data_IF_086506042665
#
_entry.id   IF_086506042665
#
_cell.length_a   1.000
_cell.length_b   1.000
_cell.length_c   1.000
_cell.angle_alpha   90.00
_cell.angle_beta   90.00
_cell.angle_gamma   90.00
#
_symmetry.space_group_name_H-M   'P 1'
#
loop_
_entity.id
_entity.type
_entity.pdbx_description
1 polymer ?
#
# COMPACT_ATOMS: atom_id res chain seq x y z
N UNK A 1 -26.98 2.23 -43.37
CA UNK A 1 -25.76 2.30 -42.23
C UNK A 1 -23.92 2.90 -42.65
N UNK A 2 -23.82 3.69 -42.07
CA UNK A 2 -22.06 3.83 -42.44
C UNK A 2 -21.82 4.28 -41.39
N UNK A 3 -20.47 3.78 -40.37
CA UNK A 3 -19.85 3.70 -39.78
C UNK A 3 -18.43 4.20 -40.03
N UNK A 4 -18.37 5.40 -39.67
CA UNK A 4 -17.10 6.32 -39.81
C UNK A 4 -16.41 6.32 -38.76
N UNK A 5 -15.20 6.17 -38.90
CA UNK A 5 -14.18 6.14 -37.54
C UNK A 5 -13.68 7.29 -37.86
N UNK A 6 -13.72 8.23 -36.36
CA UNK A 6 -13.01 9.59 -36.25
C UNK A 6 -11.93 9.50 -34.93
N UNK A 7 -11.19 10.13 -35.35
CA UNK A 7 -10.12 10.66 -34.39
C UNK A 7 -10.64 11.04 -33.12
N UNK A 8 -10.46 10.90 -31.71
CA UNK A 8 -11.08 11.68 -30.50
C UNK A 8 -11.90 10.90 -30.12
N UNK A 9 -12.40 9.60 -29.93
CA UNK A 9 -13.54 9.30 -28.78
C UNK A 9 -14.70 9.26 -29.21
N UNK A 10 -15.07 9.51 -29.64
CA UNK A 10 -17.18 9.35 -30.56
C UNK A 10 -17.28 8.77 -31.46
N UNK A 11 -17.46 7.72 -30.93
CA UNK A 11 -18.11 6.57 -31.85
C UNK A 11 -19.57 7.36 -31.92
N UNK A 12 -19.75 7.99 -32.97
CA UNK A 12 -21.32 8.06 -33.70
C UNK A 12 -21.20 7.22 -34.67
N UNK A 13 -22.77 6.12 -33.98
CA UNK A 13 -23.49 5.37 -35.03
C UNK A 13 -24.15 6.53 -35.19
N UNK A 14 -23.95 6.90 -37.02
CA UNK A 14 -24.99 7.71 -37.78
C UNK A 14 -26.31 6.65 -38.27
N UNK A 15 -27.15 6.47 -37.39
CA UNK A 15 -28.40 5.79 -38.14
C UNK A 15 -28.93 7.37 -38.77
N UNK A 16 -28.71 6.84 -40.23
CA UNK A 16 -29.62 7.48 -41.48
C UNK A 16 -30.58 8.12 -40.71
N UNK A 17 -30.91 9.48 -40.71
CA UNK A 17 -31.64 9.80 -39.97
C UNK A 17 -33.50 9.80 -41.17
N UNK A 18 -33.50 8.94 -41.79
CA UNK A 18 -34.59 8.71 -42.32
C UNK A 18 -35.67 7.77 -41.59
N UNK A 19 -35.17 7.94 -40.37
CA UNK A 19 -36.03 7.31 -39.46
C UNK A 19 -36.95 7.72 -38.75
N UNK A 20 -36.80 9.59 -38.58
CA UNK A 20 -37.53 10.25 -37.71
C UNK A 20 -38.55 11.19 -38.49
N UNK A 21 -39.78 10.80 -39.51
CA UNK A 21 -40.75 11.26 -39.47
C UNK A 21 -40.41 13.12 -40.68
N UNK A 22 -41.53 12.51 -41.51
CA UNK A 22 -42.49 13.24 -42.38
C UNK A 22 -43.74 12.59 -42.18
N UNK A 23 -44.44 12.94 -40.93
CA UNK A 23 -46.21 12.22 -41.23
C UNK A 23 -46.51 12.93 -42.56
N UNK A 24 -45.90 13.26 -43.62
CA UNK A 24 -46.55 13.25 -45.13
C UNK A 24 -47.02 12.03 -45.50
N UNK A 25 -48.17 12.17 -46.00
CA UNK A 25 -49.05 10.84 -46.29
C UNK A 25 -48.56 10.49 -47.87
N UNK A 26 -47.54 11.11 -48.15
CA UNK A 26 -46.75 10.83 -49.64
C UNK A 26 -45.18 10.47 -49.73
N UNK A 27 -44.79 10.27 -48.25
CA UNK A 27 -43.40 10.01 -47.97
C UNK A 27 -43.11 8.79 -48.44
N UNK A 28 -42.22 8.40 -49.33
CA UNK A 28 -42.23 6.72 -49.74
C UNK A 28 -41.67 5.87 -48.61
N UNK A 29 -42.60 5.23 -48.38
CA UNK A 29 -42.44 3.69 -47.22
C UNK A 29 -41.32 3.07 -47.97
N UNK A 30 -40.28 2.90 -46.91
CA UNK A 30 -39.27 2.71 -46.56
C UNK A 30 -39.60 0.72 -47.14
N UNK A 31 -38.54 0.33 -48.20
CA UNK A 31 -38.88 -1.17 -48.87
C UNK A 31 -38.61 -2.07 -47.67
N UNK A 32 -39.16 -3.03 -47.43
CA UNK A 32 -38.73 -3.87 -46.40
C UNK A 32 -37.73 -4.45 -46.25
N UNK A 33 -37.36 -5.06 -47.45
CA UNK A 33 -36.05 -5.14 -48.46
C UNK A 33 -34.83 -4.40 -47.66
N UNK A 34 -34.84 -3.35 -47.47
CA UNK A 34 -34.20 -2.33 -46.86
C UNK A 34 -34.11 -2.29 -45.53
N UNK A 35 -34.96 -2.42 -44.75
CA UNK A 35 -35.14 -2.32 -43.13
C UNK A 35 -34.80 -4.07 -42.81
N UNK A 36 -34.68 -4.86 -43.28
CA UNK A 36 -34.67 -6.23 -43.50
C UNK A 36 -32.79 -6.23 -43.55
N UNK A 37 -32.51 -5.49 -44.55
CA UNK A 37 -30.99 -5.59 -44.92
C UNK A 37 -29.98 -4.99 -43.74
N UNK A 38 -31.17 -3.81 -43.47
CA UNK A 38 -30.12 -3.11 -42.24
C UNK A 38 -30.07 -3.56 -41.20
N UNK A 39 -31.52 -4.70 -40.70
CA UNK A 39 -31.50 -5.25 -39.26
C UNK A 39 -30.64 -6.22 -39.47
N UNK A 40 -30.63 -7.18 -40.39
CA UNK A 40 -29.21 -8.43 -40.76
C UNK A 40 -28.00 -7.80 -40.68
N UNK A 41 -27.24 -6.56 -41.20
CA UNK A 41 -26.14 -5.76 -41.09
C UNK A 41 -26.22 -5.50 -39.62
N UNK A 42 -26.77 -4.93 -38.93
CA UNK A 42 -26.96 -4.20 -37.27
C UNK A 42 -26.52 -5.69 -36.47
N UNK A 43 -27.25 -6.76 -36.76
CA UNK A 43 -27.40 -8.33 -35.99
C UNK A 43 -25.80 -8.78 -36.21
N UNK A 44 -25.23 -8.42 -37.57
CA UNK A 44 -24.05 -9.00 -37.33
C UNK A 44 -23.06 -7.98 -36.32
N UNK A 45 -23.00 -7.41 -37.19
CA UNK A 45 -22.09 -6.07 -36.19
C UNK A 45 -22.17 -6.10 -34.23
N UNK A 46 -23.67 -6.52 -33.38
CA UNK A 46 -23.80 -6.60 -32.43
C UNK A 46 -23.26 -7.96 -32.13
N UNK A 47 -23.49 -9.09 -32.92
CA UNK A 47 -23.03 -10.62 -32.45
C UNK A 47 -21.52 -10.36 -32.71
N UNK A 48 -20.57 -9.80 -33.18
CA UNK A 48 -19.21 -9.49 -33.66
C UNK A 48 -18.76 -8.79 -32.25
N UNK A 49 -19.47 -7.42 -32.09
CA UNK A 49 -19.21 -6.48 -30.48
C UNK A 49 -18.81 -7.74 -29.21
N UNK A 50 -20.18 -8.59 -29.04
CA UNK A 50 -20.73 -9.38 -28.21
C UNK A 50 -19.53 -10.33 -28.19
N UNK A 51 -19.81 -11.17 -28.98
CA UNK A 51 -18.50 -12.26 -29.39
C UNK A 51 -16.92 -11.51 -29.10
N UNK A 52 -16.38 -10.70 -29.24
CA UNK A 52 -15.11 -9.93 -28.69
C UNK A 52 -15.23 -9.67 -27.39
N UNK A 53 -16.17 -9.00 -27.10
CA UNK A 53 -16.32 -8.02 -25.72
C UNK A 53 -16.70 -9.80 -24.65
N UNK A 54 -16.69 -10.88 -24.75
CA UNK A 54 -16.59 -12.04 -24.30
C UNK A 54 -15.18 -12.87 -24.21
N UNK A 55 -14.90 -13.15 -25.30
CA UNK A 55 -13.34 -13.29 -25.15
C UNK A 55 -12.70 -12.27 -24.57
N UNK A 56 -12.44 -10.80 -24.75
CA UNK A 56 -12.00 -9.99 -23.42
C UNK A 56 -12.00 -10.51 -21.89
N UNK A 57 -13.64 -10.57 -22.00
CA UNK A 57 -14.00 -10.82 -20.53
C UNK A 57 -13.50 -12.53 -20.04
N UNK A 58 -13.40 -13.30 -21.31
CA UNK A 58 -12.57 -14.80 -20.78
C UNK A 58 -11.14 -14.12 -20.58
N UNK A 59 -10.22 -13.89 -21.10
CA UNK A 59 -9.29 -13.90 -21.39
C UNK A 59 -8.68 -12.63 -20.44
N UNK A 60 -8.93 -11.86 -20.05
CA UNK A 60 -8.79 -11.00 -18.92
C UNK A 60 -9.13 -11.13 -17.43
N UNK A 61 -10.38 -12.63 -17.18
CA UNK A 61 -10.47 -12.71 -16.20
C UNK A 61 -9.80 -14.45 -15.80
N UNK A 62 -9.85 -15.38 -16.79
CA UNK A 62 -9.36 -16.22 -16.50
C UNK A 62 -7.90 -16.25 -16.85
N UNK A 63 -7.23 -15.49 -17.68
CA UNK A 63 -5.80 -15.35 -18.03
C UNK A 63 -5.01 -15.05 -16.98
N UNK A 64 -5.68 -13.33 -17.27
CA UNK A 64 -4.83 -12.17 -16.23
C UNK A 64 -5.62 -12.63 -14.83
N UNK A 65 -6.55 -12.92 -14.75
CA UNK A 65 -7.02 -12.56 -13.39
C UNK A 65 -6.84 -13.89 -12.25
N UNK A 66 -6.13 -14.59 -12.83
CA UNK A 66 -6.27 -16.07 -12.15
C UNK A 66 -7.37 -16.91 -11.37
N UNK A 67 -8.70 -16.18 -12.38
CA UNK A 67 -9.94 -16.78 -11.79
C UNK A 67 -10.09 -18.28 -12.62
N UNK A 68 -9.80 -18.97 -11.65
CA UNK A 68 -9.71 -20.57 -12.55
C UNK A 68 -9.09 -21.60 -12.20
N UNK A 69 -7.60 -20.88 -12.16
CA UNK A 69 -6.35 -21.54 -12.17
C UNK A 69 -6.43 -22.08 -10.58
N UNK A 70 -7.10 -22.82 -10.21
CA UNK A 70 -7.53 -23.69 -8.97
C UNK A 70 -6.36 -25.12 -9.06
N UNK A 71 -5.40 -24.91 -8.65
CA UNK A 71 -4.19 -25.94 -8.01
C UNK A 71 -4.30 -27.43 -9.06
N UNK A 72 -3.34 -27.18 -10.30
CA UNK A 72 -2.81 -28.02 -11.17
C UNK A 72 -1.54 -27.93 -10.25
N UNK A 73 -1.06 -29.25 -9.55
CA UNK A 73 0.15 -29.30 -9.44
C UNK A 73 1.12 -29.78 -10.17
N UNK A 74 2.00 -28.86 -10.62
CA UNK A 74 3.73 -29.22 -11.28
C UNK A 74 4.42 -29.53 -10.28
N UNK A 75 4.44 -30.95 -10.59
CA UNK A 75 5.47 -31.78 -9.82
C UNK A 75 7.06 -31.19 -10.55
N UNK A 76 7.06 -30.63 -10.38
CA UNK A 76 9.00 -30.16 -10.74
C UNK A 76 9.33 -29.29 -9.12
N UNK A 77 10.25 -30.15 -8.46
CA UNK A 77 10.92 -29.71 -7.28
C UNK A 77 11.36 -28.29 -7.08
N UNK A 78 10.82 -27.05 -7.30
CA UNK A 78 11.35 -25.67 -6.63
C UNK A 78 10.51 -24.84 -6.30
N UNK A 79 10.52 -25.78 -4.80
CA UNK A 79 9.51 -24.22 -3.78
C UNK A 79 9.52 -22.98 -3.87
N UNK A 80 9.28 -22.58 -4.56
CA UNK A 80 8.99 -20.81 -4.81
C UNK A 80 7.18 -20.74 -4.42
N UNK A 81 6.64 -20.77 -3.69
CA UNK A 81 5.53 -20.20 -3.39
C UNK A 81 4.68 -19.61 -4.66
N UNK A 82 3.57 -20.34 -4.92
CA UNK A 82 2.51 -20.46 -6.08
C UNK A 82 1.62 -19.78 -5.92
N UNK A 83 2.17 -18.57 -5.35
CA UNK A 83 0.42 -17.48 -4.83
C UNK A 83 0.67 -16.44 -6.13
N UNK A 84 -0.59 -15.69 -6.11
CA UNK A 84 -0.58 -14.36 -6.65
C UNK A 84 0.10 -13.45 -6.50
N UNK A 85 1.18 -12.84 -7.16
CA UNK A 85 1.81 -11.40 -6.64
C UNK A 85 1.13 -10.39 -6.29
N UNK A 86 1.14 -9.53 -6.13
CA UNK A 86 0.46 -8.15 -5.44
C UNK A 86 0.10 -7.25 -6.60
N UNK A 87 1.48 -7.59 -7.47
CA UNK A 87 1.17 -6.58 -8.71
C UNK A 87 0.49 -7.14 -9.68
N UNK A 88 0.14 -8.57 -10.30
CA UNK A 88 -0.49 -8.91 -10.72
C UNK A 88 -1.55 -8.84 -10.36
N UNK A 89 -2.03 -9.35 -9.03
CA UNK A 89 -3.68 -9.41 -8.80
C UNK A 89 -4.45 -7.85 -8.98
N UNK A 90 -3.08 -7.06 -8.31
CA UNK A 90 -3.14 -5.26 -8.72
C UNK A 90 -3.87 -4.88 -10.07
N UNK A 91 -3.13 -5.45 -11.23
CA UNK A 91 -3.08 -5.46 -12.55
C UNK A 91 -4.31 -6.36 -13.14
N UNK A 92 -4.90 -7.05 -12.61
CA UNK A 92 -6.14 -8.03 -12.84
C UNK A 92 -6.87 -7.04 -12.12
N UNK A 93 -7.27 -6.69 -11.34
CA UNK A 93 -8.50 -5.70 -10.14
C UNK A 93 -8.80 -4.63 -11.11
N UNK A 94 -7.63 -3.72 -11.60
CA UNK A 94 -7.83 -2.71 -12.38
C UNK A 94 -8.23 -2.70 -14.02
N UNK A 95 -7.85 -4.09 -14.13
CA UNK A 95 -8.03 -4.57 -15.34
C UNK A 95 -9.72 -5.04 -15.55
N UNK A 96 -10.21 -5.57 -13.99
CA UNK A 96 -12.21 -6.11 -14.02
C UNK A 96 -12.65 -4.76 -14.10
N UNK A 97 -11.84 -3.82 -13.14
CA UNK A 97 -12.48 -2.59 -13.00
C UNK A 97 -13.09 -2.04 -14.46
N UNK A 98 -11.94 -1.58 -15.15
CA UNK A 98 -11.76 -0.82 -16.63
C UNK A 98 -12.90 -1.77 -17.20
N UNK A 99 -12.85 -3.17 -17.05
CA UNK A 99 -13.64 -3.89 -17.86
C UNK A 99 -15.12 -3.76 -17.67
N UNK A 100 -15.40 -3.45 -16.07
CA UNK A 100 -16.98 -2.93 -15.78
C UNK A 100 -17.70 -2.17 -16.35
N UNK A 101 -16.24 -1.04 -16.54
CA UNK A 101 -16.53 0.78 -16.83
C UNK A 101 -16.98 0.81 -18.08
N UNK A 102 -16.46 0.03 -19.11
CA UNK A 102 -16.99 -0.45 -20.61
C UNK A 102 -17.59 -1.30 -20.90
N UNK A 103 -18.46 -2.34 -20.08
CA UNK A 103 -19.72 -3.00 -20.10
C UNK A 103 -20.51 -2.14 -19.74
N UNK A 104 -20.52 -1.18 -18.90
CA UNK A 104 -21.53 -0.19 -17.88
C UNK A 104 -21.96 0.37 -19.31
N UNK A 105 -20.83 0.86 -20.34
CA UNK A 105 -21.56 1.79 -21.65
C UNK A 105 -22.24 1.01 -22.72
N UNK A 106 -22.12 -0.42 -22.57
CA UNK A 106 -22.82 -0.46 -23.94
C UNK A 106 -23.93 -0.82 -23.21
N UNK A 107 -25.13 -1.18 -21.66
CA UNK A 107 -26.20 -1.44 -21.56
C UNK A 107 -27.13 -0.31 -22.42
N UNK A 108 -26.81 1.08 -22.19
CA UNK A 108 -28.22 1.84 -22.95
C UNK A 108 -27.68 2.06 -24.61
N UNK A 109 -26.21 1.78 -24.97
CA UNK A 109 -26.29 1.60 -26.42
C UNK A 109 -27.65 0.66 -26.90
N UNK A 110 -26.86 -0.57 -26.31
CA UNK A 110 -28.02 -2.12 -26.75
C UNK A 110 -29.75 -2.03 -26.59
N UNK A 111 -29.55 -1.59 -25.45
CA UNK A 111 -31.09 -1.19 -25.51
C UNK A 111 -31.98 -0.22 -26.24
N UNK A 112 -31.54 0.76 -26.45
CA UNK A 112 -31.80 1.73 -27.73
C UNK A 112 -32.27 1.14 -28.80
N UNK A 113 -31.66 -0.32 -29.53
CA UNK A 113 -31.36 -0.63 -30.68
C UNK A 113 -32.61 -2.06 -30.65
N UNK A 114 -33.08 -2.29 -29.10
CA UNK A 114 -34.05 -3.46 -29.31
C UNK A 114 -35.33 -2.79 -29.22
N UNK A 115 -35.76 -1.60 -28.39
CA UNK A 115 -36.91 -1.14 -28.65
C UNK A 115 -37.28 -0.09 -30.07
N UNK A 116 -36.99 -0.43 -30.98
CA UNK A 116 -36.92 0.14 -32.51
C UNK A 116 -37.67 -1.55 -32.97
N UNK A 117 -39.12 -1.07 -33.00
CA UNK A 117 -40.37 -1.69 -33.38
C UNK A 117 -40.08 -2.38 -34.69
N UNK A 118 -40.21 -3.46 -35.02
CA UNK A 118 -40.61 -4.14 -36.29
C UNK A 118 -42.07 -4.27 -36.28
N UNK A 119 -42.85 -3.02 -37.05
CA UNK A 119 -44.17 -3.08 -37.38
C UNK A 119 -44.08 -4.34 -38.56
N UNK A 120 -44.48 -5.48 -37.93
CA UNK A 120 -45.03 -6.43 -38.67
C UNK A 120 -46.36 -6.03 -38.69
N UNK A 121 -46.88 -5.20 -39.93
CA UNK A 121 -48.22 -4.77 -40.20
C UNK A 121 -49.16 -6.19 -40.85
N UNK A 122 -48.77 -7.71 -39.97
CA UNK A 122 -49.70 -8.42 -40.15
C UNK A 122 -49.66 -9.11 -39.32
N UNK A 123 -51.43 -9.06 -38.41
CA UNK A 123 -51.92 -9.13 -37.62
C UNK A 123 -52.11 -8.92 -36.23
N UNK A 124 -52.89 -8.16 -35.90
CA UNK A 124 -53.36 -7.44 -34.92
C UNK A 124 -53.42 -8.43 -33.31
N UNK A 125 -52.27 -8.27 -32.59
CA UNK A 125 -52.56 -9.17 -30.91
C UNK A 125 -51.62 -8.50 -29.99
N UNK A 126 -52.78 -7.63 -29.49
CA UNK A 126 -51.86 -6.95 -28.20
C UNK A 126 -51.03 -7.91 -27.17
N UNK A 127 -49.73 -7.79 -28.02
CA UNK A 127 -48.48 -8.54 -26.62
C UNK A 127 -48.13 -7.65 -25.81
N UNK A 128 -48.35 -8.09 -24.65
CA UNK A 128 -47.93 -7.32 -23.32
C UNK A 128 -46.40 -6.85 -23.15
N UNK A 129 -46.27 -5.84 -23.02
CA UNK A 129 -44.89 -5.34 -23.04
C UNK A 129 -44.36 -5.68 -21.84
N UNK A 130 -43.71 -7.21 -21.97
CA UNK A 130 -43.22 -8.03 -20.62
C UNK A 130 -41.93 -8.50 -20.89
N UNK A 131 -41.97 -8.67 -22.36
CA UNK A 131 -40.65 -9.43 -22.70
C UNK A 131 -39.82 -8.53 -22.91
N UNK A 132 -38.13 -8.93 -21.91
CA UNK A 132 -37.08 -8.41 -22.37
C UNK A 132 -36.65 -8.63 -23.84
N UNK A 133 -36.02 -7.88 -24.01
CA UNK A 133 -35.93 -8.13 -25.56
C UNK A 133 -34.56 -9.16 -24.95
N UNK A 134 -33.97 -10.03 -26.25
CA UNK A 134 -33.02 -11.31 -25.68
C UNK A 134 -31.79 -10.21 -26.07
N UNK A 135 -30.97 -9.05 -26.45
CA UNK A 135 -30.03 -8.34 -26.02
C UNK A 135 -30.24 -7.65 -24.88
N UNK A 136 -31.40 -7.17 -24.28
CA UNK A 136 -31.33 -6.83 -23.24
C UNK A 136 -31.00 -7.78 -21.84
N UNK A 137 -31.15 -9.00 -22.00
CA UNK A 137 -30.87 -10.15 -20.96
C UNK A 137 -29.64 -10.83 -21.31
N UNK A 138 -28.76 -10.23 -22.66
CA UNK A 138 -27.73 -10.42 -22.42
C UNK A 138 -26.67 -9.62 -22.32
N UNK A 139 -26.89 -8.10 -22.26
CA UNK A 139 -26.49 -7.15 -21.87
C UNK A 139 -26.37 -7.19 -19.54
N UNK A 140 -27.26 -8.02 -19.40
CA UNK A 140 -27.52 -8.08 -17.72
C UNK A 140 -26.69 -9.62 -17.54
N UNK A 141 -26.93 -10.31 -18.83
CA UNK A 141 -25.77 -11.18 -17.90
C UNK A 141 -24.06 -11.25 -18.48
N UNK A 142 -24.03 -10.34 -19.45
CA UNK A 142 -22.58 -10.02 -19.49
C UNK A 142 -22.29 -8.73 -18.44
N UNK A 143 -23.39 -7.55 -17.85
CA UNK A 143 -22.57 -7.22 -16.82
C UNK A 143 -22.55 -7.86 -15.80
N UNK A 144 -23.63 -8.74 -15.02
CA UNK A 144 -23.06 -9.51 -14.18
C UNK A 144 -22.66 -10.60 -14.06
N UNK A 145 -21.75 -11.22 -14.86
CA UNK A 145 -20.74 -11.82 -14.70
C UNK A 145 -19.55 -10.80 -14.80
N UNK A 146 -19.21 -9.98 -15.29
CA UNK A 146 -18.15 -8.96 -15.13
C UNK A 146 -18.08 -8.44 -13.59
N UNK A 147 -19.47 -7.94 -13.19
CA UNK A 147 -19.69 -7.97 -11.88
C UNK A 147 -19.10 -8.77 -10.55
N UNK A 148 -19.33 -10.11 -11.09
CA UNK A 148 -19.11 -10.80 -10.64
C UNK A 148 -17.57 -11.52 -10.26
N UNK A 149 -16.58 -11.23 -11.81
CA UNK A 149 -15.11 -12.15 -11.95
C UNK A 149 -14.83 -10.50 -11.37
N UNK A 150 -14.83 -9.09 -11.24
CA UNK A 150 -14.58 -8.13 -11.25
C UNK A 150 -14.29 -8.04 -9.22
N UNK A 151 -15.20 -8.41 -8.95
CA UNK A 151 -15.59 -8.95 -7.11
C UNK A 151 -14.23 -9.64 -6.83
N UNK A 152 -14.14 -10.91 -8.14
CA UNK A 152 -13.01 -11.71 -7.08
C UNK A 152 -12.11 -11.13 -7.52
N UNK A 153 -11.38 -10.37 -8.44
CA UNK A 153 -9.98 -9.96 -8.56
C UNK A 153 -10.06 -9.08 -7.73
N UNK A 154 -10.60 -8.17 -6.85
CA UNK A 154 -10.92 -7.31 -5.99
C UNK A 154 -10.33 -8.34 -4.66
N UNK A 155 -11.16 -9.00 -4.59
CA UNK A 155 -11.09 -10.05 -3.45
C UNK A 155 -9.79 -11.02 -3.61
N UNK A 156 -8.85 -11.76 -4.78
CA UNK A 156 -7.45 -11.79 -5.02
C UNK A 156 -6.41 -11.03 -4.90
N UNK A 157 -7.07 -9.60 -4.88
CA UNK A 157 -6.03 -8.80 -4.57
C UNK A 157 -5.58 -8.41 -3.16
N UNK A 158 -6.88 -8.38 -2.30
CA UNK A 158 -6.27 -8.83 -0.76
C UNK A 158 -5.96 -9.67 0.05
N UNK A 159 -6.27 -10.80 -1.00
CA UNK A 159 -5.60 -12.17 -0.36
C UNK A 159 -4.19 -12.20 -0.68
N UNK A 160 -3.93 -11.81 -2.17
CA UNK A 160 -2.49 -11.70 -2.35
C UNK A 160 -1.54 -10.65 -1.22
N UNK A 161 -2.34 -9.92 -0.65
CA UNK A 161 -1.40 -8.53 -0.19
C UNK A 161 -1.29 -9.54 1.32
N UNK A 162 -2.34 -10.06 1.99
CA UNK A 162 -2.04 -10.88 3.19
C UNK A 162 -1.57 -12.29 3.34
N UNK A 163 -1.12 -12.89 1.92
CA UNK A 163 -0.73 -13.98 1.84
C UNK A 163 1.09 -13.62 1.39
N UNK A 164 1.31 -12.16 1.51
CA UNK A 164 2.51 -11.96 1.07
C UNK A 164 3.70 -12.32 2.11
N UNK A 165 4.42 -13.28 1.12
CA UNK A 165 5.56 -14.35 1.84
C UNK A 165 6.08 -13.63 3.11
N UNK A 166 6.30 -14.17 4.41
CA UNK A 166 6.75 -13.45 5.27
C UNK A 166 8.40 -13.38 5.64
N UNK A 167 9.20 -14.24 4.61
CA UNK A 167 10.40 -14.66 4.66
C UNK A 167 11.44 -14.05 3.60
N UNK A 168 12.17 -14.03 3.71
CA UNK A 168 12.87 -13.43 2.52
C UNK A 168 13.25 -12.32 1.97
N UNK A 169 14.77 -11.79 1.34
CA UNK A 169 15.12 -10.31 1.60
C UNK A 169 14.69 -9.27 1.00
N UNK A 170 13.29 -9.50 -0.11
CA UNK A 170 12.35 -8.54 -0.70
C UNK A 170 11.49 -8.62 -0.17
N UNK A 171 11.26 -9.58 1.19
CA UNK A 171 10.02 -8.95 2.59
C UNK A 171 9.77 -8.60 3.43
N UNK A 172 11.22 -9.49 3.87
CA UNK A 172 11.76 -9.16 5.53
C UNK A 172 13.71 -8.83 4.90
N UNK A 173 13.75 -7.55 4.68
CA UNK A 173 15.21 -7.01 4.89
C UNK A 173 16.25 -7.03 5.48
N UNK A 174 17.10 -7.45 5.92
CA UNK A 174 17.71 -8.12 7.03
C UNK A 174 18.59 -6.31 7.86
N UNK A 175 18.48 -5.34 6.99
CA UNK A 175 18.19 -4.09 7.35
C UNK A 175 17.25 -3.28 7.87
N UNK A 176 16.06 -3.61 7.78
CA UNK A 176 14.63 -3.17 8.50
C UNK A 176 14.21 -2.67 6.89
N UNK A 177 15.00 -1.80 6.49
CA UNK A 177 14.10 -1.40 5.03
C UNK A 177 12.80 -1.47 4.94
N UNK A 178 12.12 -0.70 3.74
CA UNK A 178 10.77 -0.82 3.70
C UNK A 178 10.51 -1.82 2.73
N UNK A 179 9.92 -2.98 3.14
CA UNK A 179 9.68 -4.02 2.39
C UNK A 179 8.83 -3.81 1.15
N UNK A 180 8.93 -4.40 -0.26
CA UNK A 180 8.49 -4.33 -1.74
C UNK A 180 7.11 -4.29 -2.13
N UNK A 181 6.09 -5.48 -0.70
CA UNK A 181 5.10 -5.16 -0.69
C UNK A 181 4.43 -4.10 -0.24
N UNK A 182 4.75 -3.12 0.74
CA UNK A 182 4.28 -1.65 0.89
C UNK A 182 4.40 -0.77 -0.46
N UNK A 183 5.35 -0.68 -1.50
CA UNK A 183 5.48 -0.48 -2.24
C UNK A 183 4.33 -0.77 -3.53
N UNK A 184 4.32 -1.86 -3.53
CA UNK A 184 3.25 -2.49 -4.67
C UNK A 184 1.93 -2.49 -3.85
N UNK A 185 1.91 -2.25 -2.73
CA UNK A 185 0.39 -1.81 -2.43
C UNK A 185 0.07 -0.47 -2.75
N UNK A 186 0.93 0.32 -2.85
CA UNK A 186 0.76 1.99 -2.66
C UNK A 186 0.23 1.51 -4.32
N UNK A 187 1.54 1.36 -5.57
CA UNK A 187 0.62 1.08 -6.66
C UNK A 187 -0.36 0.52 -6.85
N UNK A 188 -0.93 -0.62 -6.27
CA UNK A 188 -2.41 -1.51 -6.71
C UNK A 188 -3.35 -0.33 -6.05
N UNK A 189 -2.94 0.43 -5.36
CA UNK A 189 -3.72 1.38 -4.90
C UNK A 189 -4.44 2.60 -6.00
N UNK A 190 -2.69 3.22 -6.34
CA UNK A 190 -3.35 4.23 -7.73
C UNK A 190 -3.56 3.91 -9.31
N UNK A 191 -3.17 2.45 -9.20
CA UNK A 191 -3.96 1.65 -10.24
C UNK A 191 -5.77 1.26 -9.86
N UNK A 192 -6.36 1.19 -9.08
CA UNK A 192 -7.45 0.63 -8.92
C UNK A 192 -8.34 1.97 -8.71
N UNK A 193 -7.85 2.83 -8.43
CA UNK A 193 -8.25 4.44 -7.48
C UNK A 193 -9.19 5.20 -8.63
N UNK A 194 -8.72 5.08 -9.91
CA UNK A 194 -9.67 6.18 -11.13
C UNK A 194 -10.74 4.94 -11.30
N UNK A 195 -11.09 4.30 -10.80
CA UNK A 195 -12.70 3.62 -11.32
C UNK A 195 -13.14 3.39 -10.27
N UNK A 196 -13.69 4.89 -9.88
CA UNK A 196 -14.11 5.04 -8.63
C UNK A 196 -15.81 4.39 -9.20
N UNK A 197 -16.67 4.88 -10.22
CA UNK A 197 -17.64 4.44 -10.45
C UNK A 197 -18.10 2.92 -10.85
N UNK A 198 -17.06 2.46 -11.36
CA UNK A 198 -17.18 0.87 -11.88
C UNK A 198 -17.19 0.22 -10.44
N UNK A 199 -16.45 0.43 -9.42
CA UNK A 199 -16.06 0.26 -8.03
C UNK A 199 -17.08 0.24 -7.65
N UNK A 200 -18.19 1.13 -7.59
CA UNK A 200 -19.69 1.07 -7.02
C UNK A 200 -20.65 0.78 -7.59
N UNK A 201 -20.40 0.21 -9.04
CA UNK A 201 -21.41 -0.87 -9.16
C UNK A 201 -21.33 -1.87 -8.92
N UNK A 202 -20.25 -2.55 -8.42
CA UNK A 202 -19.50 -4.05 -7.82
C UNK A 202 -20.37 -4.02 -6.16
N UNK A 203 -20.09 -2.78 -5.33
CA UNK A 203 -20.66 -2.74 -4.05
C UNK A 203 -22.11 -2.60 -4.10
N UNK A 204 -22.83 -2.05 -5.00
CA UNK A 204 -24.04 -1.96 -4.76
C UNK A 204 -24.79 -3.19 -5.35
N UNK A 205 -24.07 -4.12 -5.93
CA UNK A 205 -25.17 -5.65 -6.76
C UNK A 205 -24.46 -6.55 -5.80
N UNK A 206 -23.25 -6.97 -5.00
CA UNK A 206 -22.42 -7.86 -4.55
C UNK A 206 -21.84 -7.29 -3.54
N UNK A 207 -22.40 -7.77 -1.96
CA UNK A 207 -21.31 -7.83 -0.67
C UNK A 207 -20.51 -8.08 -0.59
N UNK A 208 -19.17 -7.50 -0.33
CA UNK A 208 -17.90 -7.79 0.07
C UNK A 208 -17.13 -7.91 1.22
N UNK A 209 -16.07 -8.91 1.45
CA UNK A 209 -15.52 -8.75 2.91
C UNK A 209 -15.48 -7.65 3.90
N UNK A 210 -15.13 -6.23 2.83
CA UNK A 210 -14.62 -4.92 3.71
C UNK A 210 -15.84 -4.21 4.04
N UNK A 211 -17.34 -4.71 3.33
CA UNK A 211 -18.38 -3.78 2.86
C UNK A 211 -19.17 -4.46 2.85
N UNK A 212 -20.21 -4.76 3.82
CA UNK A 212 -21.35 -6.35 3.29
C UNK A 212 -22.59 -5.72 3.29
N UNK A 213 -22.75 -3.94 2.86
CA UNK A 213 -23.59 -3.52 2.55
C UNK A 213 -24.04 -3.53 1.34
N UNK A 214 -25.62 -3.19 0.84
CA UNK A 214 -25.46 -3.52 -0.81
C UNK A 214 -26.16 -1.90 -1.39
N UNK A 215 -26.29 -2.00 -2.74
CA UNK A 215 -27.43 -1.23 -2.84
C UNK A 215 -26.77 0.43 -2.70
N UNK A 216 -27.78 1.50 -2.73
CA UNK A 216 -27.34 2.70 -2.14
C UNK A 216 -26.39 3.08 -0.87
N UNK A 217 -26.42 2.56 0.31
CA UNK A 217 -26.09 2.68 1.14
C UNK A 217 -24.50 1.32 0.96
N UNK A 218 -23.95 1.06 0.21
CA UNK A 218 -22.83 0.16 -0.53
C UNK A 218 -21.73 1.57 -0.59
N UNK A 219 -20.60 0.75 0.22
CA UNK A 219 -19.03 1.59 0.50
C UNK A 219 -18.73 2.29 -0.98
N UNK A 220 -17.80 3.51 -0.81
CA UNK A 220 -17.18 3.75 -1.93
C UNK A 220 -15.60 2.92 -1.84
N UNK A 221 -14.97 3.67 -3.23
CA UNK A 221 -13.46 3.09 -3.37
C UNK A 221 -12.68 3.25 -1.71
N UNK A 222 -13.04 4.18 -0.80
CA UNK A 222 -11.78 4.26 0.22
C UNK A 222 -12.33 3.47 1.09
N UNK A 223 -13.54 2.81 1.41
CA UNK A 223 -13.58 1.70 1.82
C UNK A 223 -12.89 0.41 2.02
N UNK A 224 -12.79 0.36 0.46
CA UNK A 224 -11.49 -0.90 -0.16
C UNK A 224 -10.06 -0.25 0.09
N UNK A 225 -10.06 0.29 0.07
CA UNK A 225 -8.50 1.34 -0.03
C UNK A 225 -8.11 1.13 1.34
N UNK A 226 -8.66 1.64 2.43
CA UNK A 226 -8.64 1.19 3.94
C UNK A 226 -8.33 -0.18 4.20
N UNK A 227 -9.05 -1.04 4.16
CA UNK A 227 -9.10 -3.10 3.79
C UNK A 227 -7.84 -3.07 3.63
N UNK A 228 -7.14 -2.31 2.11
CA UNK A 228 -6.05 -2.88 1.57
C UNK A 228 -4.75 -2.34 2.32
N UNK A 229 -4.73 -1.40 2.90
CA UNK A 229 -3.83 -0.73 4.03
C UNK A 229 -3.89 -1.78 4.83
N UNK A 230 -5.30 -2.03 5.64
CA UNK A 230 -4.93 -3.05 7.00
C UNK A 230 -4.47 -4.52 7.01
N UNK A 231 -5.06 -4.41 5.54
CA UNK A 231 -4.02 -6.19 5.04
C UNK A 231 -2.52 -5.35 5.12
N UNK A 232 -2.32 -4.97 4.29
CA UNK A 232 -0.77 -4.62 4.66
C UNK A 232 0.01 -4.66 5.86
N UNK A 233 -0.48 -3.68 6.71
CA UNK A 233 -0.40 -3.62 8.28
C UNK A 233 -0.33 -4.72 8.64
N UNK A 234 -1.05 -5.54 8.84
CA UNK A 234 -1.32 -6.68 9.26
C UNK A 234 -0.07 -7.85 8.84
N UNK A 235 0.42 -7.80 7.84
CA UNK A 235 1.37 -8.54 6.93
C UNK A 235 2.85 -8.27 7.21
N UNK A 236 2.78 -7.17 7.54
CA UNK A 236 3.91 -6.21 7.86
C UNK A 236 4.26 -6.54 9.10
N UNK A 237 3.52 -6.31 10.47
CA UNK A 237 3.53 -6.38 11.64
C UNK A 237 3.65 -8.32 11.47
N UNK A 238 3.54 -9.35 11.09
CA UNK A 238 3.47 -10.92 10.91
C UNK A 238 5.14 -10.80 10.40
N UNK A 239 5.24 -10.04 9.53
CA UNK A 239 6.98 -9.74 9.43
C UNK A 239 8.07 -9.25 10.36
N UNK A 240 7.45 -8.72 10.78
CA UNK A 240 8.03 -7.38 12.21
C UNK A 240 8.47 -8.67 13.30
N UNK A 241 7.44 -9.44 13.74
CA UNK A 241 7.46 -10.16 14.89
C UNK A 241 8.69 -11.75 14.42
N UNK A 242 8.68 -11.49 13.04
CA UNK A 242 9.57 -12.72 12.48
C UNK A 242 11.25 -12.13 13.09
N UNK A 243 11.46 -10.89 13.09
CA UNK A 243 12.65 -10.51 13.31
C UNK A 243 12.87 -10.42 14.66
N UNK A 244 12.19 -10.30 15.82
CA UNK A 244 12.29 -11.10 17.17
C UNK A 244 12.67 -12.74 17.65
N UNK A 245 12.37 -13.08 16.49
CA UNK A 245 12.56 -14.89 16.60
C UNK A 245 13.57 -15.03 16.41
N UNK A 246 14.50 -14.35 15.15
CA UNK A 246 15.52 -14.60 14.99
C UNK A 246 16.48 -14.15 15.42
N UNK A 247 16.65 -13.16 16.53
CA UNK A 247 17.46 -12.50 16.70
C UNK A 247 17.74 -12.38 18.02
N UNK A 248 19.08 -12.47 18.74
CA UNK A 248 19.03 -12.30 20.06
C UNK A 248 18.11 -10.95 20.61
N UNK A 249 17.75 -11.48 21.77
CA UNK A 249 16.51 -10.47 22.32
C UNK A 249 16.70 -9.36 22.23
N UNK A 250 17.44 -8.34 22.23
CA UNK A 250 17.15 -6.82 22.21
C UNK A 250 17.41 -6.42 20.93
N UNK A 251 18.56 -7.12 19.74
CA UNK A 251 18.43 -6.68 18.73
C UNK A 251 17.36 -6.62 17.45
N UNK A 252 16.86 -8.21 17.79
CA UNK A 252 15.69 -8.58 17.09
C UNK A 252 14.10 -7.66 17.10
N UNK A 253 14.06 -7.25 18.52
CA UNK A 253 12.83 -5.78 18.97
C UNK A 253 13.31 -4.53 18.35
N UNK A 254 14.57 -3.91 18.21
CA UNK A 254 14.97 -2.90 17.45
C UNK A 254 15.00 -2.97 16.03
N UNK A 255 15.27 -4.10 15.50
CA UNK A 255 14.87 -4.66 14.21
C UNK A 255 13.42 -4.39 13.38
N UNK A 256 12.61 -5.30 14.38
CA UNK A 256 10.90 -5.34 14.28
C UNK A 256 10.88 -3.87 13.66
N UNK A 257 10.75 -2.63 15.30
CA UNK A 257 10.17 -1.51 15.42
C UNK A 257 10.96 -0.27 14.30
N UNK A 258 12.32 -0.50 14.22
CA UNK A 258 13.13 0.11 13.19
C UNK A 258 11.70 -0.22 11.61
N UNK A 259 11.52 -1.67 11.31
CA UNK A 259 11.33 -1.97 10.06
C UNK A 259 10.01 -1.31 9.91
N UNK A 260 8.94 -1.19 11.37
CA UNK A 260 7.52 -0.91 11.42
C UNK A 260 7.71 0.86 10.74
N UNK A 261 8.66 1.66 11.30
CA UNK A 261 8.71 2.59 11.40
C UNK A 261 9.33 2.72 9.73
N UNK A 262 9.54 2.91 9.06
CA UNK A 262 10.50 2.76 7.87
C UNK A 262 9.02 2.70 6.77
N UNK A 263 8.40 1.51 7.34
CA UNK A 263 7.06 1.23 6.38
C UNK A 263 5.94 2.05 6.58
N UNK A 264 5.50 2.77 7.68
CA UNK A 264 4.50 3.49 7.89
C UNK A 264 4.81 4.66 7.75
N UNK A 265 5.92 5.21 8.15
CA UNK A 265 6.77 6.04 7.08
C UNK A 265 6.46 6.38 6.03
N UNK A 266 6.91 5.61 5.22
CA UNK A 266 6.10 5.56 3.45
C UNK A 266 5.43 5.53 3.30
N UNK A 267 3.91 4.94 3.88
CA UNK A 267 2.57 5.21 3.76
C UNK A 267 2.33 6.38 3.61
N UNK A 268 2.86 6.88 4.94
CA UNK A 268 2.65 8.13 5.22
C UNK A 268 3.10 9.01 4.34
N UNK A 269 3.85 9.23 3.77
CA UNK A 269 4.31 10.34 2.64
C UNK A 269 3.90 9.66 1.27
N UNK A 270 3.43 8.36 0.94
CA UNK A 270 2.80 8.24 -0.30
C UNK A 270 1.15 8.36 -0.41
N UNK A 271 0.63 8.28 0.66
CA UNK A 271 -0.71 8.02 0.45
C UNK A 271 -1.77 9.33 1.25
N UNK A 272 -0.96 10.17 2.11
CA UNK A 272 -1.51 11.63 3.12
C UNK A 272 -1.67 12.44 1.96
N UNK A 273 -3.07 13.25 2.15
CA UNK A 273 -3.71 14.15 1.60
C UNK A 273 -2.78 15.55 1.97
N UNK A 274 -1.99 16.15 0.92
CA UNK A 274 -1.51 17.27 1.32
C UNK A 274 -2.28 18.42 2.38
N UNK A 275 -1.23 18.44 3.02
CA UNK A 275 -1.99 19.85 4.10
C UNK A 275 -2.24 21.45 3.71
N UNK A 276 -1.66 21.98 2.45
CA UNK A 276 -2.10 22.96 1.89
C UNK A 276 -1.93 22.94 0.55
N UNK A 277 -3.77 23.64 0.70
CA UNK A 277 -4.61 23.90 -0.98
C UNK A 277 -3.80 24.21 -2.25
N UNK A 278 -2.29 24.79 -2.46
CA UNK A 278 -1.57 25.11 -3.34
C UNK A 278 -0.94 23.69 -3.38
N UNK A 279 -0.81 22.98 -3.17
CA UNK A 279 -0.41 21.81 -3.79
C UNK A 279 -1.28 20.91 -4.78
N UNK A 280 -2.62 20.87 -4.59
CA UNK A 280 -3.79 20.70 -5.19
C UNK A 280 -3.71 20.54 -6.52
N UNK A 281 -2.88 21.70 -7.17
CA UNK A 281 -3.52 22.13 -8.64
C UNK A 281 -2.46 21.24 -9.85
N UNK A 282 -1.86 20.51 -9.48
CA UNK A 282 -1.17 19.72 -10.44
C UNK A 282 -1.02 18.06 -10.13
N UNK A 283 -1.74 17.71 -8.77
CA UNK A 283 -1.73 16.04 -8.80
C UNK A 283 -2.92 15.40 -8.79
N UNK A 284 -4.29 15.42 -9.74
CA UNK A 284 -4.88 14.93 -10.49
C UNK A 284 -4.50 13.55 -10.62
N UNK A 285 -3.66 12.94 -10.58
CA UNK A 285 -3.15 11.93 -10.68
C UNK A 285 -2.81 10.90 -9.37
N UNK A 286 -2.86 11.80 -8.48
CA UNK A 286 -2.44 11.14 -6.80
C UNK A 286 -3.89 10.53 -6.23
N UNK A 287 -4.28 9.46 -6.06
CA UNK A 287 -4.95 9.08 -5.16
C UNK A 287 -5.01 9.60 -3.49
N UNK A 288 -6.11 10.34 -3.03
CA UNK A 288 -5.60 11.11 -1.65
C UNK A 288 -6.88 10.45 -0.47
N UNK A 289 -6.61 9.61 0.78
CA UNK A 289 -7.69 9.05 1.55
C UNK A 289 -7.82 9.93 1.98
N UNK A 290 -9.30 10.22 2.61
CA UNK A 290 -9.81 11.06 3.33
C UNK A 290 -8.64 10.99 4.76
N UNK A 291 -8.29 12.13 5.15
CA UNK A 291 -6.71 12.11 6.22
C UNK A 291 -6.84 11.97 7.52
N UNK A 292 -8.48 11.92 7.72
CA UNK A 292 -8.39 11.87 9.39
C UNK A 292 -8.19 10.47 9.82
N UNK A 293 -8.83 9.58 9.13
CA UNK A 293 -8.57 7.94 9.64
C UNK A 293 -7.26 7.31 9.58
N UNK A 294 -6.57 7.93 8.05
CA UNK A 294 -5.32 7.26 7.34
C UNK A 294 -4.52 7.86 8.64
N UNK A 295 -4.17 9.31 8.68
CA UNK A 295 -3.20 9.87 9.54
C UNK A 295 -3.32 9.03 11.00
N UNK A 296 -4.67 9.27 11.62
CA UNK A 296 -4.78 8.54 12.72
C UNK A 296 -4.44 6.90 13.36
N UNK A 297 -4.51 6.40 12.14
CA UNK A 297 -4.52 5.16 12.09
C UNK A 297 -2.71 4.88 11.75
N UNK A 298 -2.68 5.16 10.61
CA UNK A 298 -0.86 5.01 10.09
C UNK A 298 0.06 5.69 11.38
N UNK A 299 -0.54 6.92 11.52
CA UNK A 299 0.71 7.67 12.45
C UNK A 299 0.40 7.12 13.81
N UNK A 300 -0.58 6.69 14.36
CA UNK A 300 -0.37 6.15 15.74
C UNK A 300 0.18 5.28 16.05
N UNK A 301 0.49 4.29 14.57
CA UNK A 301 1.27 2.76 14.30
C UNK A 301 2.69 3.25 14.20
N UNK A 302 3.13 4.38 13.89
CA UNK A 302 4.56 5.29 13.38
C UNK A 302 5.15 5.56 15.10
N UNK A 303 3.88 6.07 15.33
CA UNK A 303 4.85 6.99 16.92
C UNK A 303 4.81 5.86 17.84
N UNK A 304 3.70 5.14 17.93
CA UNK A 304 3.79 3.90 18.91
C UNK A 304 5.08 3.02 18.47
N UNK A 305 5.53 2.67 17.38
CA UNK A 305 6.74 1.58 17.33
C UNK A 305 7.94 2.82 17.48
N UNK A 306 7.45 4.08 17.22
CA UNK A 306 9.25 4.85 17.38
C UNK A 306 9.01 4.89 19.01
N UNK A 307 8.02 4.94 19.85
CA UNK A 307 8.85 4.65 20.98
C UNK A 307 8.81 3.35 21.36
N UNK A 308 8.69 2.99 21.19
CA UNK A 308 9.52 1.35 21.43
C UNK A 308 10.51 1.73 21.00
N UNK A 309 11.72 1.65 19.95
CA UNK A 309 12.83 2.20 19.46
C UNK A 309 13.20 2.63 20.18
N UNK A 310 13.26 3.92 20.77
CA UNK A 310 13.74 4.80 21.65
C UNK A 310 13.40 4.75 22.78
N UNK A 311 12.91 3.50 23.58
CA UNK A 311 13.25 2.69 24.97
C UNK A 311 14.44 2.03 25.12
N UNK A 312 14.70 1.30 23.97
CA UNK A 312 15.81 0.86 23.72
C UNK A 312 17.24 1.43 24.31
N UNK A 313 17.10 3.10 23.90
CA UNK A 313 18.06 3.85 24.42
C UNK A 313 18.05 4.41 25.85
N UNK A 314 17.24 4.18 26.48
CA UNK A 314 16.49 4.62 27.92
C UNK A 314 17.71 3.66 28.55
N UNK A 315 18.21 2.73 28.20
CA UNK A 315 19.05 1.58 29.09
C UNK A 315 20.44 2.27 29.67
N UNK A 316 20.92 3.06 28.35
CA UNK A 316 21.97 3.71 28.75
C UNK A 316 21.76 4.83 29.81
N UNK A 317 20.77 5.17 30.14
CA UNK A 317 20.90 6.30 31.00
C UNK A 317 21.26 5.84 32.74
N UNK A 318 20.76 4.24 33.04
CA UNK A 318 21.13 3.91 34.04
C UNK A 318 22.95 3.93 34.58
N UNK A 319 23.45 4.06 33.43
CA UNK A 319 24.83 4.27 33.70
C UNK A 319 24.96 5.96 33.98
N UNK A 320 24.01 6.65 33.79
CA UNK A 320 24.16 7.95 33.73
C UNK A 320 24.15 9.03 34.92
N UNK A 321 23.83 8.29 35.95
CA UNK A 321 23.22 8.59 37.32
C UNK A 321 24.22 9.42 37.91
N UNK A 322 23.78 10.62 38.93
CA UNK A 322 24.40 11.65 39.65
C UNK A 322 25.23 10.88 40.50
N UNK A 323 26.61 11.04 41.12
CA UNK A 323 26.77 10.60 41.91
C UNK A 323 27.25 11.79 43.20
N UNK A 324 26.56 11.66 44.06
CA UNK A 324 26.62 13.10 45.61
C UNK A 324 28.05 13.38 45.69
N UNK A 325 28.42 14.60 45.40
CA UNK A 325 30.13 15.34 45.30
C UNK A 325 30.08 14.94 47.04
N UNK A 326 28.92 14.89 48.18
CA UNK A 326 29.24 15.03 49.29
C UNK A 326 29.65 14.15 49.96
N UNK A 327 30.07 12.40 48.96
CA UNK A 327 30.21 11.06 49.37
C UNK A 327 31.64 10.97 48.86
N UNK A 328 32.07 11.63 48.53
CA UNK A 328 33.07 11.70 47.52
C UNK A 328 34.57 11.47 48.35
N UNK A 329 35.37 10.75 48.28
CA UNK A 329 36.34 10.20 49.33
C UNK A 329 37.44 9.98 48.63
N UNK A 330 38.29 11.08 49.09
CA UNK A 330 39.76 11.37 48.37
C UNK A 330 41.26 10.66 49.16
N UNK A 331 42.10 10.15 48.78
CA UNK A 331 43.36 9.75 48.87
C UNK A 331 43.83 11.02 49.73
N UNK A 332 44.67 9.95 50.52
CA UNK A 332 45.77 11.42 51.64
C UNK A 332 46.47 12.47 50.95
N UNK A 333 46.83 12.20 49.28
CA UNK A 333 47.49 13.13 48.14
C UNK A 333 46.19 14.08 47.19
N UNK A 334 45.60 14.01 48.28
CA UNK A 334 44.19 15.08 47.66
C UNK A 334 43.64 15.36 45.96
N UNK A 335 44.47 14.64 44.95
CA UNK A 335 44.01 14.69 43.39
C UNK A 335 43.64 13.41 43.32
N UNK A 336 43.74 12.20 43.76
CA UNK A 336 42.79 10.78 43.51
C UNK A 336 42.07 10.39 44.61
N UNK A 337 40.52 10.10 43.88
CA UNK A 337 39.97 9.39 44.41
C UNK A 337 40.02 8.11 45.43
N UNK A 338 39.70 7.90 46.25
CA UNK A 338 39.50 6.63 47.18
C UNK A 338 39.51 5.55 46.49
N UNK A 339 39.79 4.02 46.86
CA UNK A 339 39.38 3.01 46.01
C UNK A 339 37.70 2.45 45.68
N UNK A 340 36.71 3.67 46.77
CA UNK A 340 35.77 3.25 46.45
C UNK A 340 34.98 4.24 45.46
N UNK A 341 35.10 5.42 45.84
CA UNK A 341 34.81 6.31 44.90
C UNK A 341 35.59 6.52 43.14
N UNK A 342 36.17 5.61 43.17
CA UNK A 342 37.07 5.61 41.73
C UNK A 342 36.86 4.66 41.39
N UNK A 343 36.24 3.50 42.38
CA UNK A 343 35.40 2.12 41.36
C UNK A 343 34.28 2.50 40.94
N UNK A 344 33.81 3.40 41.77
CA UNK A 344 32.60 4.01 41.36
C UNK A 344 32.45 4.53 40.10
N UNK A 345 33.03 5.46 39.69
CA UNK A 345 33.53 5.97 38.57
C UNK A 345 33.70 5.34 37.60
N UNK A 346 34.55 4.11 37.68
CA UNK A 346 35.06 2.94 36.64
C UNK A 346 33.72 2.48 36.52
N UNK A 347 33.26 2.04 36.75
CA UNK A 347 31.84 1.03 36.52
C UNK A 347 31.20 1.94 35.98
N UNK A 348 30.63 3.18 36.66
CA UNK A 348 29.48 3.89 35.80
C UNK A 348 30.19 4.24 33.89
N UNK A 349 31.38 4.68 33.58
CA UNK A 349 32.32 4.90 32.62
C UNK A 349 32.20 3.79 31.64
N UNK A 350 32.43 2.38 32.55
CA UNK A 350 32.69 1.06 31.98
C UNK A 350 31.18 0.97 31.46
N UNK A 351 30.24 1.16 31.94
CA UNK A 351 28.96 0.52 31.93
C UNK A 351 28.31 1.04 30.48
N UNK A 352 28.71 2.43 30.91
CA UNK A 352 28.20 3.35 29.92
C UNK A 352 28.38 2.98 28.13
N UNK A 353 30.07 2.65 28.16
CA UNK A 353 30.40 2.53 26.97
C UNK A 353 30.63 0.93 26.26
N UNK A 354 30.00 0.05 27.60
CA UNK A 354 29.72 -1.36 26.75
C UNK A 354 28.43 -1.55 26.46
N UNK A 355 27.57 -0.48 26.99
CA UNK A 355 26.00 -0.71 26.57
C UNK A 355 26.17 0.30 25.05
N UNK A 356 26.75 1.10 24.94
CA UNK A 356 26.68 2.14 23.89
C UNK A 356 27.49 1.58 22.54
N UNK A 357 28.41 0.51 23.02
CA UNK A 357 29.00 -0.22 21.77
C UNK A 357 28.05 -1.08 21.39
N UNK A 358 27.60 -1.81 22.15
CA UNK A 358 26.23 -2.94 21.97
C UNK A 358 25.20 -2.74 21.38
N UNK A 359 24.41 -1.48 21.70
CA UNK A 359 23.53 -0.68 21.01
C UNK A 359 23.90 0.11 19.50
N UNK A 360 24.86 0.55 19.22
CA UNK A 360 25.72 1.07 18.30
C UNK A 360 25.84 -0.32 17.64
N UNK A 361 26.65 -1.06 17.38
CA UNK A 361 26.59 -2.25 16.64
C UNK A 361 25.54 -2.62 16.28
N UNK A 362 24.26 -2.92 16.97
CA UNK A 362 23.22 -3.14 16.67
C UNK A 362 22.51 -1.82 15.63
N UNK A 363 22.26 -1.01 16.18
CA UNK A 363 21.72 0.17 15.43
C UNK A 363 22.17 0.59 14.57
N UNK A 364 23.60 0.85 14.06
CA UNK A 364 24.39 1.37 13.56
C UNK A 364 23.77 0.42 11.13
N UNK A 365 23.49 -0.68 12.06
CA UNK A 365 23.41 -1.80 10.86
C UNK A 365 21.96 -1.78 10.36
N UNK A 366 21.10 -1.13 10.89
CA UNK A 366 19.40 -0.96 10.68
C UNK A 366 19.81 0.44 9.50
N UNK A 367 18.71 0.51 8.50
CA UNK A 367 18.69 1.34 7.00
C UNK A 367 17.52 2.40 7.41
N UNK A 368 17.34 3.36 7.06
CA UNK A 368 16.64 4.39 7.19
C UNK A 368 16.63 5.22 5.48
N UNK A 369 15.98 5.05 4.54
CA UNK A 369 16.59 5.56 3.05
C UNK A 369 15.71 6.92 3.43
N UNK A 370 14.37 7.34 3.83
CA UNK A 370 14.53 8.67 4.05
C UNK A 370 15.32 9.78 4.61
N UNK A 371 16.25 10.48 4.22
CA UNK A 371 17.08 11.55 4.91
C UNK A 371 16.29 12.38 5.89
N UNK A 372 15.16 12.82 5.94
CA UNK A 372 14.27 13.79 6.70
C UNK A 372 14.26 12.78 7.98
N UNK A 373 13.12 11.16 7.92
CA UNK A 373 13.58 10.53 8.73
C UNK A 373 14.64 10.08 9.74
N UNK A 374 15.66 9.99 8.42
CA UNK A 374 16.67 9.53 9.61
C UNK A 374 17.02 10.51 10.44
N UNK A 375 17.70 11.88 10.01
CA UNK A 375 17.58 13.14 10.69
C UNK A 375 17.04 13.16 11.88
N UNK A 376 15.54 12.91 11.86
CA UNK A 376 14.66 12.79 13.08
C UNK A 376 14.80 11.78 13.97
N UNK A 377 15.21 10.58 13.41
CA UNK A 377 15.50 9.32 13.97
C UNK A 377 16.93 9.50 15.17
N UNK A 378 18.01 10.03 14.22
CA UNK A 378 19.30 10.58 14.92
C UNK A 378 19.22 11.49 15.71
N UNK A 379 18.37 12.55 15.62
CA UNK A 379 18.22 13.80 16.61
C UNK A 379 17.29 13.08 17.80
N UNK A 380 16.75 11.99 17.62
CA UNK A 380 15.20 11.76 18.61
C UNK A 380 16.63 10.79 19.49
N UNK A 381 17.05 10.15 19.51
CA UNK A 381 17.86 9.30 19.81
C UNK A 381 19.17 9.86 20.76
N UNK A 382 19.79 10.82 20.43
CA UNK A 382 20.20 12.09 20.94
C UNK A 382 19.93 12.82 22.38
N UNK A 383 18.36 12.91 22.26
CA UNK A 383 17.26 13.67 23.54
C UNK A 383 17.26 12.77 24.08
N UNK A 384 17.53 11.07 23.64
CA UNK A 384 17.10 10.49 24.84
C UNK A 384 18.12 10.29 26.38
N UNK A 385 19.60 10.58 25.62
CA UNK A 385 20.93 10.34 26.68
C UNK A 385 21.46 11.22 26.72
N UNK A 386 22.03 12.16 25.48
CA UNK A 386 23.38 12.67 25.05
C UNK A 386 23.30 14.00 25.74
N UNK A 387 22.11 14.65 26.60
CA UNK A 387 21.82 15.85 27.07
C UNK A 387 22.56 15.51 28.68
N UNK A 388 22.64 13.86 28.73
CA UNK A 388 22.68 13.73 30.25
C UNK A 388 24.37 13.32 30.44
N UNK A 389 24.71 12.50 29.15
CA UNK A 389 25.77 12.22 29.04
C UNK A 389 26.64 12.68 29.22
N UNK A 390 26.37 14.36 28.15
CA UNK A 390 27.70 15.79 28.25
C UNK A 390 27.45 16.51 29.50
N UNK A 391 26.55 16.14 30.68
CA UNK A 391 26.34 16.52 32.04
C UNK A 391 27.42 16.07 32.91
N UNK A 392 27.17 14.89 32.85
CA UNK A 392 28.15 13.53 33.10
C UNK A 392 29.68 13.10 32.64
N UNK A 393 29.77 13.35 31.22
CA UNK A 393 31.58 13.26 31.10
C UNK A 393 31.87 14.64 31.84
N UNK A 394 31.57 15.67 31.60
CA UNK A 394 32.30 17.24 32.35
C UNK A 394 32.22 17.25 33.62
N UNK A 395 31.28 16.37 34.23
CA UNK A 395 31.65 16.59 35.60
C UNK A 395 32.38 15.57 35.99
N UNK A 396 32.49 15.07 35.79
CA UNK A 396 33.15 13.50 35.91
C UNK A 396 34.63 13.66 35.52
N UNK A 397 35.03 13.76 34.26
CA UNK A 397 35.95 13.69 33.89
C UNK A 397 37.50 14.26 34.40
N UNK A 398 37.08 15.17 34.88
CA UNK A 398 37.55 15.65 35.63
C UNK A 398 38.68 15.64 36.57
N UNK A 399 38.02 14.00 37.54
CA UNK A 399 38.21 13.36 38.46
C UNK A 399 39.60 12.49 38.06
N UNK A 400 40.41 12.25 38.80
CA UNK A 400 41.47 11.12 38.32
C UNK A 400 40.84 10.45 39.23
N UNK A 401 40.20 9.03 38.50
CA UNK A 401 39.72 7.44 39.59
C UNK A 401 40.51 6.75 38.80
N UNK A 402 41.62 7.01 37.96
CA UNK A 402 41.51 5.76 37.53
C UNK A 402 43.69 6.07 37.07
N UNK A 403 44.58 5.73 37.77
CA UNK A 403 46.07 5.56 37.36
C UNK A 403 46.77 5.52 36.41
N UNK A 404 46.59 4.44 35.67
CA UNK A 404 47.08 3.74 34.24
C UNK A 404 45.76 4.01 33.72
N UNK A 405 44.62 3.68 33.32
CA UNK A 405 43.52 3.54 32.11
C UNK A 405 42.63 4.85 32.10
N UNK A 406 42.89 5.94 32.52
CA UNK A 406 42.23 7.15 32.94
C UNK A 406 41.60 7.14 31.16
N UNK A 407 42.23 7.14 30.58
CA UNK A 407 42.04 7.56 28.72
C UNK A 407 41.22 6.38 28.47
N UNK A 408 41.13 4.70 28.77
CA UNK A 408 40.39 3.88 28.42
C UNK A 408 38.53 4.18 28.73
N UNK A 409 38.51 4.86 29.95
CA UNK A 409 36.91 5.01 30.95
C UNK A 409 36.83 6.15 29.94
N UNK A 410 37.63 7.14 29.37
CA UNK A 410 37.07 8.51 28.63
C UNK A 410 37.00 8.07 27.24
N UNK A 411 36.99 7.11 26.85
CA UNK A 411 37.23 7.02 25.10
C UNK A 411 36.31 7.85 24.25
N UNK A 412 35.29 7.67 24.65
CA UNK A 412 33.67 8.45 24.56
C UNK A 412 33.73 10.16 24.76
N UNK A 413 34.59 10.80 23.99
CA UNK A 413 33.80 11.95 24.74
C UNK A 413 32.48 12.48 23.78
N UNK A 414 31.48 13.18 24.72
CA UNK A 414 30.42 13.57 24.11
C UNK A 414 30.45 13.74 22.16
N UNK A 415 31.03 14.81 21.77
CA UNK A 415 31.28 14.80 20.59
C UNK A 415 31.83 13.99 19.64
N UNK A 416 32.48 12.97 20.12
CA UNK A 416 32.50 11.64 19.33
C UNK A 416 31.15 10.91 19.23
N UNK A 417 30.75 10.33 19.91
CA UNK A 417 29.02 9.98 20.82
C UNK A 417 28.24 10.82 19.59
N UNK A 418 28.17 11.53 19.71
CA UNK A 418 27.36 12.11 18.52
C UNK A 418 27.64 12.19 17.05
N UNK A 419 28.97 12.34 16.57
CA UNK A 419 29.45 11.79 15.19
C UNK A 419 29.21 10.36 15.39
N UNK A 420 29.20 9.83 15.49
CA UNK A 420 28.66 7.72 15.70
C UNK A 420 27.24 7.83 15.87
N UNK A 421 26.51 9.15 16.63
CA UNK A 421 24.93 8.87 15.93
C UNK A 421 24.72 9.70 14.92
N UNK A 422 25.58 10.43 14.39
CA UNK A 422 25.44 10.77 12.37
C UNK A 422 25.68 10.06 11.43
N UNK A 423 26.54 9.03 11.68
CA UNK A 423 26.81 8.21 11.23
C UNK A 423 25.80 6.74 10.85
N UNK A 424 25.18 6.18 12.09
CA UNK A 424 23.94 5.60 12.06
C UNK A 424 23.05 5.45 11.19
N UNK A 425 21.92 4.32 10.76
CA UNK A 425 21.20 4.25 9.28
C UNK A 425 21.80 4.26 7.91
N UNK A 426 22.42 4.05 7.71
CA UNK A 426 23.35 4.13 6.01
C UNK A 426 23.04 2.71 5.85
N UNK A 427 22.65 1.76 6.43
CA UNK A 427 23.12 0.49 5.95
C UNK A 427 23.93 0.07 5.95
N UNK A 428 24.11 -1.43 5.41
CA UNK A 428 25.58 -2.16 5.70
C UNK A 428 26.43 -1.99 4.43
N UNK A 429 26.25 -0.51 3.76
CA UNK A 429 27.21 -0.37 2.35
C UNK A 429 26.93 0.94 2.63
N UNK A 430 27.52 1.31 3.67
CA UNK A 430 28.07 2.85 4.06
C UNK A 430 29.13 2.71 4.50
N UNK A 431 29.82 1.67 4.70
CA UNK A 431 31.50 1.38 4.86
C UNK A 431 32.21 0.69 3.87
N UNK A 432 31.40 1.09 2.44
CA UNK A 432 31.86 0.49 1.21
C UNK A 432 32.79 1.70 0.07
N UNK A 433 32.49 2.79 0.95
CA UNK A 433 32.51 4.45 0.20
C UNK A 433 33.84 4.61 0.92
N UNK A 434 34.95 5.07 0.23
CA UNK A 434 36.26 6.12 1.04
C UNK A 434 35.67 7.22 1.58
#
# INVERSE_FOLDING_TARGET
MVVVAGEKNVYRSIVAPSLVIIDDEDAPKISPFYRKACVAAYSHVVACVVDRTMDIIETVFLKEGGIGTSSGSDKDGDKANSGLSVRFAASAAAAGLRMLDGVRMLGPSLAKLCDMPIDDETVGTKHNSSNMSVASTLCIAIHRTTVKNTAKTLENLAKAIQEDPVNGMKHRPPDARIASVSSDVVRAIRLISPFMSAYKSVTKRRALPWDPNIGEEAGEMDSYVRFLIMRLLNSLQGKALNYTKDGEDDGGHAKSNMFMINNTFYLLQQLRAPTSRELRKDDSEHYQLDGQWFEGKVNAIFESEKGKYLAHWENINAHLTSVDSNGLEYQKNKNLLSLESGRLFKDRFKGFIEEFELMYAVHNRLSVIDPGLRRDMQTQVKKVFLVRYEKFYEKYSRFRFSKKNQQEYLKYPPKKVDSMINMMYGGENADAGE
#
